data_IF_188448669105
#
_entry.id   IF_188448669105
#
_cell.length_a   1.000
_cell.length_b   1.000
_cell.length_c   1.000
_cell.angle_alpha   90.00
_cell.angle_beta   90.00
_cell.angle_gamma   90.00
#
_symmetry.space_group_name_H-M   'P 1'
#
loop_
_entity.id
_entity.type
_entity.pdbx_description
1 polymer ?
#
# COMPACT_ATOMS: atom_id res chain seq x y z
N UNK A 1 -18.84 -16.99 -4.07
CA UNK A 1 -18.36 -16.05 -3.01
C UNK A 1 -18.95 -14.69 -3.38
N UNK A 2 -19.00 -14.47 -4.46
CA UNK A 2 -20.44 -12.60 -5.57
C UNK A 2 -21.21 -13.57 -4.52
N UNK A 3 -22.51 -14.42 -5.49
CA UNK A 3 -23.46 -14.30 -4.95
C UNK A 3 -24.19 -14.02 -3.51
N UNK A 4 -22.80 -14.50 -2.54
CA UNK A 4 -23.31 -14.44 -0.72
C UNK A 4 -22.70 -13.08 -0.58
N UNK A 5 -22.29 -12.27 -0.99
CA UNK A 5 -21.72 -11.06 -1.14
C UNK A 5 -22.40 -9.70 -1.27
N UNK A 6 -23.55 -10.09 -3.14
CA UNK A 6 -23.74 -9.06 -4.09
C UNK A 6 -24.50 -8.35 -2.75
N UNK A 7 -25.53 -9.01 -1.95
CA UNK A 7 -26.37 -8.43 -0.90
C UNK A 7 -26.07 -7.07 0.10
N UNK A 8 -24.62 -7.03 0.24
CA UNK A 8 -23.57 -6.17 1.05
C UNK A 8 -23.28 -4.95 -0.09
N UNK A 9 -23.56 -4.75 -0.86
CA UNK A 9 -23.49 -3.51 -1.90
C UNK A 9 -24.52 -2.58 -1.82
N UNK A 10 -23.87 -1.58 -1.11
CA UNK A 10 -25.14 -0.54 -0.78
C UNK A 10 -25.10 0.75 -1.73
N UNK A 11 -24.33 1.34 -2.51
CA UNK A 11 -24.42 1.71 -3.79
C UNK A 11 -23.52 3.07 -3.26
N UNK A 12 -22.48 3.31 -2.61
CA UNK A 12 -21.60 3.99 -1.81
C UNK A 12 -20.46 4.18 -2.67
N UNK A 13 -20.47 3.23 -3.66
CA UNK A 13 -19.60 3.15 -4.92
C UNK A 13 -19.40 2.83 -5.89
N UNK A 14 -19.02 2.99 -6.94
CA UNK A 14 -19.12 2.34 -8.18
C UNK A 14 -19.01 0.93 -7.91
N UNK A 15 -19.83 -0.32 -8.53
CA UNK A 15 -20.37 -1.98 -9.01
C UNK A 15 -18.90 -2.03 -8.90
N UNK A 16 -17.62 -1.64 -9.75
CA UNK A 16 -16.76 -2.20 -10.29
C UNK A 16 -15.58 -2.12 -8.99
N UNK A 17 -15.77 -0.90 -8.56
CA UNK A 17 -14.70 -0.70 -7.07
C UNK A 17 -14.91 -1.90 -5.82
N UNK A 18 -16.09 -1.58 -6.04
CA UNK A 18 -16.68 -2.72 -4.58
C UNK A 18 -16.54 -3.93 -5.51
N UNK A 19 -16.59 -4.85 -6.46
CA UNK A 19 -16.05 -5.89 -6.59
C UNK A 19 -14.72 -5.87 -7.24
N UNK A 20 -14.19 -5.01 -7.20
CA UNK A 20 -12.48 -5.01 -7.56
C UNK A 20 -11.59 -5.48 -5.90
N UNK A 21 -12.34 -4.50 -4.89
CA UNK A 21 -12.20 -4.85 -3.44
C UNK A 21 -12.82 -6.55 -2.90
N UNK A 22 -13.82 -6.46 -3.38
CA UNK A 22 -14.29 -7.91 -2.83
C UNK A 22 -13.16 -9.16 -3.65
N UNK A 23 -12.87 -8.90 -4.82
CA UNK A 23 -12.28 -9.97 -5.31
C UNK A 23 -10.60 -10.26 -4.95
N UNK A 24 -10.13 -8.74 -4.24
CA UNK A 24 -8.82 -8.62 -3.40
C UNK A 24 -8.71 -9.52 -2.50
N UNK A 25 -9.77 -9.00 -1.74
CA UNK A 25 -9.76 -9.89 -0.25
C UNK A 25 -10.20 -11.43 -0.14
N UNK A 26 -11.09 -11.96 -1.16
CA UNK A 26 -11.31 -13.26 -1.26
C UNK A 26 -10.07 -14.09 -1.65
N UNK A 27 -9.09 -13.46 -2.62
CA UNK A 27 -8.08 -14.41 -3.57
C UNK A 27 -6.97 -13.83 -2.17
N UNK A 28 -6.55 -12.73 -1.39
CA UNK A 28 -5.46 -13.04 -0.27
C UNK A 28 -6.06 -13.90 0.66
N UNK A 29 -6.91 -13.85 1.61
CA UNK A 29 -7.74 -14.58 2.24
C UNK A 29 -7.60 -16.22 1.83
N UNK A 30 -7.69 -16.33 -0.01
CA UNK A 30 -7.74 -17.65 0.21
C UNK A 30 -6.38 -18.15 0.25
N UNK A 31 -5.07 -17.63 -0.34
CA UNK A 31 -4.06 -17.87 -0.27
C UNK A 31 -3.16 -18.09 1.06
N UNK A 32 -3.58 -16.83 2.00
CA UNK A 32 -3.46 -17.58 3.07
C UNK A 32 -4.33 -19.06 3.73
N UNK A 33 -5.26 -18.77 3.68
CA UNK A 33 -5.74 -20.19 4.29
C UNK A 33 -5.27 -21.48 3.39
N UNK A 34 -4.58 -21.37 2.43
CA UNK A 34 -3.71 -22.58 2.19
C UNK A 34 -2.01 -22.41 1.89
N UNK A 35 -1.75 -21.67 3.53
CA UNK A 35 -0.39 -21.65 3.88
C UNK A 35 0.51 -20.76 3.14
N UNK A 36 0.22 -20.32 1.94
CA UNK A 36 1.15 -19.39 1.21
C UNK A 36 1.13 -18.26 1.54
N UNK A 37 2.25 -18.15 2.08
CA UNK A 37 3.20 -16.69 2.29
C UNK A 37 2.82 -15.63 1.51
N UNK A 38 1.74 -14.20 1.48
CA UNK A 38 1.48 -13.84 0.09
C UNK A 38 2.38 -13.10 0.01
N UNK A 39 3.35 -12.35 1.45
CA UNK A 39 4.99 -11.89 1.27
C UNK A 39 5.89 -11.72 2.61
N UNK A 40 6.50 -11.82 2.52
CA UNK A 40 7.47 -12.00 3.67
C UNK A 40 7.19 -10.54 4.13
N UNK A 41 6.39 -10.59 5.64
CA UNK A 41 6.64 -8.96 6.00
C UNK A 41 7.44 -9.07 6.73
N UNK A 42 8.54 -8.32 6.92
CA UNK A 42 10.10 -8.25 8.08
C UNK A 42 9.24 -7.87 9.52
N UNK A 43 8.97 -8.79 10.15
CA UNK A 43 8.62 -8.70 11.41
C UNK A 43 9.59 -8.26 12.51
N UNK A 44 10.72 -7.65 11.83
CA UNK A 44 11.28 -6.66 12.84
C UNK A 44 10.78 -5.69 13.14
N UNK A 45 10.43 -5.86 14.61
CA UNK A 45 9.77 -5.59 15.76
C UNK A 45 11.19 -3.98 15.73
N UNK A 46 11.60 -3.75 15.15
CA UNK A 46 11.81 -2.32 15.38
C UNK A 46 10.98 -1.23 15.48
N UNK A 47 10.82 -1.59 17.12
CA UNK A 47 10.68 -0.64 17.88
C UNK A 47 11.04 0.61 17.94
N UNK A 48 11.25 1.37 16.97
CA UNK A 48 11.38 2.59 16.85
C UNK A 48 10.40 3.73 17.15
N UNK A 49 10.22 3.79 18.95
CA UNK A 49 9.29 4.77 18.94
C UNK A 49 9.71 6.25 18.90
N UNK A 50 10.69 6.12 18.37
CA UNK A 50 11.14 7.50 17.91
C UNK A 50 10.85 8.21 16.31
N UNK A 51 9.82 6.99 15.38
CA UNK A 51 9.47 7.50 14.13
C UNK A 51 8.20 7.40 14.29
N UNK A 52 7.24 7.39 15.20
CA UNK A 52 5.82 7.67 15.38
C UNK A 52 5.78 9.41 15.84
N UNK A 53 7.14 9.81 15.23
CA UNK A 53 6.80 11.73 15.15
C UNK A 53 6.43 11.65 13.57
N UNK A 54 4.87 11.74 13.68
CA UNK A 54 3.94 12.85 13.14
C UNK A 54 4.62 12.71 11.83
N UNK A 55 4.50 12.10 10.58
CA UNK A 55 4.17 12.58 9.15
C UNK A 55 3.37 13.09 8.68
N UNK A 56 2.99 14.10 9.54
CA UNK A 56 2.30 14.98 9.01
C UNK A 56 3.12 15.66 7.51
N UNK A 57 2.20 14.65 6.65
CA UNK A 57 2.37 15.52 5.30
C UNK A 57 2.64 16.59 5.01
N UNK A 58 4.28 16.66 5.36
CA UNK A 58 4.60 18.22 5.03
C UNK A 58 4.42 18.17 2.86
N UNK A 59 3.43 18.79 2.86
CA UNK A 59 3.29 19.36 1.34
C UNK A 59 4.62 19.90 1.21
N UNK A 60 5.61 18.56 0.02
CA UNK A 60 6.81 19.01 -1.03
C UNK A 60 5.97 19.48 -2.05
N UNK A 61 5.09 20.92 -2.19
CA UNK A 61 4.88 21.69 -2.84
C UNK A 61 5.58 21.21 -4.09
N UNK A 62 6.68 21.25 -4.16
CA UNK A 62 8.12 20.42 -5.25
C UNK A 62 7.86 19.28 -5.22
N UNK A 63 6.92 18.45 -5.18
CA UNK A 63 6.75 17.12 -5.90
C UNK A 63 5.28 17.23 -6.16
N UNK A 64 4.10 17.78 -5.87
CA UNK A 64 3.14 18.05 -6.44
C UNK A 64 3.01 18.72 -7.93
N UNK A 65 3.70 18.99 -8.70
CA UNK A 65 3.43 19.73 -9.81
C UNK A 65 4.58 18.79 -10.70
N UNK A 66 3.93 17.28 -11.08
CA UNK A 66 4.34 16.85 -11.89
C UNK A 66 4.50 15.67 -12.01
N UNK A 67 4.29 14.81 -11.28
CA UNK A 67 4.59 12.97 -11.32
C UNK A 67 4.04 12.57 -12.45
N UNK A 68 4.42 11.92 -13.62
CA UNK A 68 3.81 11.76 -14.52
C UNK A 68 3.24 10.06 -13.83
N UNK A 69 1.99 9.53 -13.87
CA UNK A 69 1.69 8.50 -13.97
C UNK A 69 2.31 7.08 -13.79
N UNK A 70 3.14 7.04 -15.13
CA UNK A 70 4.00 6.00 -14.83
C UNK A 70 5.58 6.34 -14.52
N UNK A 71 5.89 7.30 -14.01
CA UNK A 71 6.68 7.43 -13.31
C UNK A 71 6.49 6.81 -11.97
N UNK A 72 5.14 7.60 -11.12
CA UNK A 72 4.78 6.86 -9.59
C UNK A 72 4.85 5.19 -9.91
N UNK A 73 4.13 4.63 -11.04
CA UNK A 73 4.00 3.12 -11.18
C UNK A 73 5.23 2.62 -11.37
N UNK A 74 6.68 2.99 -11.81
CA UNK A 74 7.84 2.61 -12.25
C UNK A 74 8.31 2.63 -10.67
N UNK A 75 8.09 3.76 -9.35
CA UNK A 75 8.62 3.89 -8.37
C UNK A 75 7.99 2.85 -7.22
N UNK A 76 6.57 2.64 -7.63
CA UNK A 76 5.87 1.76 -6.60
C UNK A 76 6.59 0.13 -7.05
N UNK A 77 6.63 -0.31 -8.24
CA UNK A 77 7.29 -1.32 -8.53
C UNK A 77 8.74 -1.99 -8.05
N UNK A 78 9.38 -0.45 -7.73
CA UNK A 78 10.90 -0.42 -7.10
C UNK A 78 10.52 -0.81 -5.51
N UNK A 79 9.69 -1.04 -5.02
CA UNK A 79 9.53 -1.11 -3.42
C UNK A 79 9.72 -2.43 -3.44
N UNK A 80 10.37 -2.99 -2.00
CA UNK A 80 10.36 -4.26 -1.61
C UNK A 80 9.09 -4.52 -1.67
N UNK A 81 8.88 -6.07 -1.54
CA UNK A 81 7.19 -6.68 -2.39
C UNK A 81 6.29 -6.80 -0.99
N UNK A 82 6.87 -6.57 0.33
CA UNK A 82 5.71 -5.75 1.74
C UNK A 82 5.41 -4.92 2.02
N UNK A 83 6.34 -3.96 1.10
CA UNK A 83 5.98 -2.28 1.80
C UNK A 83 4.56 -2.17 0.30
N UNK A 84 4.90 -2.94 -0.73
CA UNK A 84 4.66 -2.51 -2.24
C UNK A 84 2.95 -2.96 -1.73
N UNK A 85 2.59 -4.43 -1.37
CA UNK A 85 1.66 -4.69 -1.14
C UNK A 85 0.76 -3.81 0.42
N UNK A 86 1.12 -3.61 0.88
CA UNK A 86 0.53 -2.72 2.33
C UNK A 86 0.25 -1.27 1.49
N UNK A 87 1.32 -0.59 0.86
CA UNK A 87 0.89 0.73 -0.01
C UNK A 87 -0.15 0.51 -1.30
N UNK A 88 -0.22 -0.50 -1.68
CA UNK A 88 -0.94 -0.61 -2.83
C UNK A 88 -2.88 -1.07 -2.04
N UNK A 89 -2.35 -1.94 -1.17
CA UNK A 89 -3.73 -2.08 -0.37
C UNK A 89 -4.24 -1.29 0.00
N UNK A 90 -3.61 -0.05 0.90
CA UNK A 90 -4.06 0.85 2.02
C UNK A 90 -4.06 2.52 1.03
N UNK A 91 -3.57 2.62 0.11
CA UNK A 91 -3.33 3.89 -0.30
C UNK A 91 -4.08 4.29 -1.92
N UNK A 92 -3.75 2.85 -2.94
CA UNK A 92 -4.56 2.51 -4.01
C UNK A 92 -5.85 1.97 -3.78
N UNK A 93 -5.85 1.02 -3.06
CA UNK A 93 -7.12 0.22 -3.12
C UNK A 93 -7.84 0.76 -1.96
N UNK A 94 -7.47 1.44 -1.04
CA UNK A 94 -8.29 1.93 0.12
C UNK A 94 -8.86 0.76 1.50
N UNK A 95 -8.06 -0.12 1.51
CA UNK A 95 -8.26 -0.69 2.44
C UNK A 95 -7.79 -0.31 3.89
N UNK A 96 -8.60 0.05 5.33
CA UNK A 96 -8.15 0.03 6.19
C UNK A 96 -7.20 -1.31 6.70
N UNK A 97 -6.20 -0.48 8.46
CA UNK A 97 -5.04 -1.20 8.43
C UNK A 97 -5.28 -2.85 8.91
N UNK A 98 -6.73 -2.48 9.41
CA UNK A 98 -7.31 -4.03 10.41
C UNK A 98 -7.82 -4.91 9.09
N UNK A 99 -8.24 -4.26 7.81
CA UNK A 99 -8.71 -5.24 7.07
C UNK A 99 -7.52 -6.25 6.42
N UNK A 100 -6.50 -5.10 6.08
CA UNK A 100 -4.87 -5.53 5.56
C UNK A 100 -4.60 -6.70 6.69
N UNK A 101 -4.65 -6.60 7.72
CA UNK A 101 -4.44 -6.97 8.56
C UNK A 101 -4.83 -9.08 9.19
N UNK A 102 -5.59 -8.46 8.84
CA UNK A 102 -6.79 -9.95 8.65
C UNK A 102 -6.35 -10.82 6.97
N UNK A 103 -6.29 -9.75 5.91
CA UNK A 103 -5.74 -10.52 4.61
C UNK A 103 -4.59 -10.77 4.34
N UNK A 104 -3.66 -9.90 4.85
CA UNK A 104 -2.52 -10.43 4.46
C UNK A 104 -1.81 -11.28 6.02
N UNK A 105 -2.25 -11.38 6.97
CA UNK A 105 -1.59 -12.27 8.15
C UNK A 105 -1.22 -11.56 9.10
N UNK A 106 -0.76 -10.37 8.96
CA UNK A 106 -0.07 -9.52 10.28
C UNK A 106 -0.82 -9.24 11.14
N UNK A 107 0.36 -7.62 11.79
CA UNK A 107 -0.74 -7.28 12.78
C UNK A 107 -0.88 -5.48 12.34
N UNK A 108 -2.22 -5.08 13.28
CA UNK A 108 -2.51 -4.11 12.33
C UNK A 108 -1.09 -3.24 12.83
N UNK A 109 -0.32 -3.01 13.59
CA UNK A 109 1.25 -2.17 14.10
C UNK A 109 1.77 -2.63 12.82
N UNK A 110 2.02 -3.75 12.55
CA UNK A 110 3.08 -3.96 11.54
C UNK A 110 2.76 -3.27 10.18
N UNK A 111 0.94 -3.44 9.88
CA UNK A 111 0.63 -3.03 8.51
C UNK A 111 0.72 -1.47 8.52
N UNK A 112 0.71 -0.90 9.64
CA UNK A 112 1.21 0.74 9.94
C UNK A 112 2.80 1.17 9.68
N UNK A 113 3.17 0.18 10.24
CA UNK A 113 4.74 0.17 9.87
C UNK A 113 5.46 -0.18 8.82
N UNK A 114 4.55 -0.70 7.87
CA UNK A 114 4.78 -1.16 6.61
C UNK A 114 4.62 0.08 5.51
N UNK A 115 3.27 0.65 6.19
CA UNK A 115 2.87 1.43 4.98
C UNK A 115 3.91 3.09 5.36
N UNK A 116 4.28 3.03 6.23
CA UNK A 116 4.76 4.15 6.88
C UNK A 116 6.72 4.30 5.93
N UNK A 117 7.11 2.97 6.25
CA UNK A 117 8.42 2.71 5.65
C UNK A 117 8.34 2.60 4.26
N UNK A 118 6.89 2.46 3.45
CA UNK A 118 7.17 2.31 2.33
C UNK A 118 6.68 3.99 1.34
N UNK A 119 6.08 4.79 1.94
CA UNK A 119 6.08 6.05 1.79
C UNK A 119 7.14 6.50 1.64
N UNK A 120 8.14 6.33 3.06
CA UNK A 120 9.58 7.15 2.89
C UNK A 120 10.36 6.58 1.74
N UNK A 121 10.31 4.87 1.58
CA UNK A 121 11.09 4.68 0.46
C UNK A 121 10.68 5.17 -0.83
N UNK A 122 9.24 5.13 -0.97
CA UNK A 122 8.33 5.82 -2.18
C UNK A 122 9.30 7.30 -2.75
N UNK A 123 9.33 8.13 -1.24
CA UNK A 123 9.60 9.35 -1.96
C UNK A 123 10.98 9.47 -1.69
N UNK A 124 12.01 8.84 -1.67
CA UNK A 124 13.06 8.87 -1.81
C UNK A 124 13.62 8.55 -3.39
N UNK A 125 12.64 7.14 -3.52
CA UNK A 125 12.80 6.78 -4.66
C UNK A 125 12.64 8.15 -6.08
N UNK A 126 11.57 8.66 -6.01
CA UNK A 126 10.99 9.77 -6.29
C UNK A 126 11.83 10.93 -6.50
N UNK A 127 12.24 11.18 -5.48
CA UNK A 127 13.48 12.41 -5.74
C UNK A 127 14.73 12.02 -6.61
N UNK A 128 15.29 10.23 -6.18
CA UNK A 128 16.66 10.31 -6.61
C UNK A 128 16.29 10.56 -8.76
N UNK A 129 14.74 9.54 -9.15
CA UNK A 129 14.71 9.92 -10.30
C UNK A 129 14.83 11.25 -10.59
N UNK A 130 13.94 12.58 -9.63
CA UNK A 130 14.01 14.02 -10.57
C UNK A 130 15.62 14.27 -10.80
N UNK A 131 16.29 13.83 -9.49
CA UNK A 131 17.75 14.58 -9.74
C UNK A 131 18.31 14.12 -11.37
N UNK A 132 18.12 12.74 -11.26
CA UNK A 132 18.90 12.45 -12.40
C UNK A 132 18.33 13.08 -13.97
N UNK A 133 16.73 13.35 -13.53
CA UNK A 133 16.69 13.85 -15.33
C UNK A 133 16.54 15.03 -15.28
N UNK A 134 16.81 15.78 -14.12
CA UNK A 134 17.90 17.24 -14.02
C UNK A 134 19.12 17.19 -14.74
N UNK A 135 19.93 16.24 -14.25
CA UNK A 135 21.18 15.89 -14.35
C UNK A 135 21.58 16.04 -16.14
N UNK A 136 20.43 15.20 -16.28
CA UNK A 136 19.99 14.87 -18.32
C UNK A 136 19.53 15.91 -18.88
N UNK A 137 18.77 16.74 -18.66
CA UNK A 137 18.64 17.79 -19.18
C UNK A 137 19.43 19.23 -19.47
#
# INVERSE_FOLDING_TARGET
QLFRKIGTFRGESAFSTWLHRLSVNVVLMQLRKKGLQVVPLDDTNDTDEETQKRDYGTEDLNLAGSIDRLELERAIDRLPPGYRMVFVLHDVDGFEHNEIAEMVGCSVGNSKSQLHKARMKLRDILKSNRAEKAKRA
#
